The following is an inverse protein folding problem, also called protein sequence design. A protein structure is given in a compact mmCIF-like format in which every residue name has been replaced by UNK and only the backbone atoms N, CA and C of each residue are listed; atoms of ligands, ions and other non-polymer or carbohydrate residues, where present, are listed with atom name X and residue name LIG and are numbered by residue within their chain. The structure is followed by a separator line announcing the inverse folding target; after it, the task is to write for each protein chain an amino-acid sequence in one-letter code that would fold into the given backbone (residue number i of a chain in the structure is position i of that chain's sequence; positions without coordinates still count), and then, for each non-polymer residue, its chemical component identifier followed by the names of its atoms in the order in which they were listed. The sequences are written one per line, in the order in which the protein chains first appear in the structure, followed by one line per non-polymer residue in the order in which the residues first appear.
data_IF_061732288925
#
_entry.id   IF_061732288925
#
_cell.length_a   1.000
_cell.length_b   1.000
_cell.length_c   1.000
_cell.angle_alpha   90.00
_cell.angle_beta   90.00
_cell.angle_gamma   90.00
#
_symmetry.space_group_name_H-M   'P 1'
#
loop_
_entity.id
_entity.type
_entity.pdbx_description
1 polymer ?
#
# COMPACT_ATOMS: atom_id res chain seq x y z
N UNK A 1 1.96 -21.69 2.29
CA UNK A 1 1.52 -20.86 1.16
C UNK A 1 2.06 -19.59 1.56
N UNK A 2 2.55 -19.00 0.37
CA UNK A 2 2.53 -17.33 0.63
C UNK A 2 1.24 -16.85 1.01
N UNK A 3 1.02 -15.52 1.30
CA UNK A 3 -0.18 -14.73 1.54
C UNK A 3 -0.67 -15.02 0.28
N UNK A 4 -1.89 -15.24 0.27
CA UNK A 4 -2.60 -14.74 -0.97
C UNK A 4 -3.31 -13.56 -0.70
N UNK A 5 -3.21 -12.52 -0.76
CA UNK A 5 -4.49 -11.10 -0.75
C UNK A 5 -4.82 -11.24 -2.01
N UNK A 6 -6.37 -11.46 -1.85
CA UNK A 6 -7.06 -11.33 -3.31
C UNK A 6 -7.52 -9.68 -3.59
N UNK A 7 -7.71 -9.62 -4.96
CA UNK A 7 -7.95 -8.12 -5.65
C UNK A 7 -9.20 -7.65 -5.55
N UNK A 8 -10.15 -8.66 -4.51
CA UNK A 8 -11.20 -7.77 -4.05
C UNK A 8 -11.31 -7.11 -2.46
N UNK A 9 -10.42 -7.86 -1.83
CA UNK A 9 -9.90 -7.26 -0.45
C UNK A 9 -9.48 -6.17 -0.54
N UNK A 10 -8.11 -6.03 -1.52
CA UNK A 10 -7.03 -4.68 -2.02
C UNK A 10 -8.68 -3.83 -2.28
N UNK A 11 -9.67 -4.21 -3.21
CA UNK A 11 -10.70 -3.42 -3.62
C UNK A 11 -11.29 -2.01 -2.36
N UNK A 12 -12.31 -3.03 -1.59
CA UNK A 12 -12.38 -2.84 -0.13
C UNK A 12 -11.67 -1.33 0.30
N UNK A 13 -10.45 -1.81 0.67
CA UNK A 13 -9.26 -0.81 1.27
C UNK A 13 -9.60 0.08 0.30
N UNK A 14 -9.48 0.27 -0.71
CA UNK A 14 -8.80 1.04 -2.03
C UNK A 14 -10.34 2.00 -1.49
N UNK A 15 -11.16 1.52 -1.94
CA UNK A 15 -12.70 2.01 -2.16
C UNK A 15 -13.04 2.95 -0.53
N UNK A 16 -12.34 2.29 0.71
CA UNK A 16 -12.54 2.97 2.19
C UNK A 16 -12.11 4.31 2.07
N UNK A 17 -10.41 3.96 1.56
CA UNK A 17 -9.57 5.21 1.41
C UNK A 17 -9.56 6.23 0.85
N UNK A 18 -10.71 6.04 -1.01
CA UNK A 18 -10.76 6.96 -1.51
C UNK A 18 -12.09 6.50 -2.03
N UNK A 19 -13.45 7.34 -1.37
CA UNK A 19 -14.39 7.13 -1.65
C UNK A 19 -14.99 7.65 -2.41
N UNK A 20 -14.19 8.95 -3.43
CA UNK A 20 -14.37 9.69 -4.45
C UNK A 20 -13.89 8.98 -5.84
N UNK A 21 -13.04 8.15 -5.57
CA UNK A 21 -13.15 7.17 -7.15
C UNK A 21 -13.97 6.21 -7.40
N UNK A 22 -14.04 6.10 -8.69
CA UNK A 22 -14.92 5.30 -9.36
C UNK A 22 -14.39 3.57 -9.35
N UNK A 23 -15.63 3.04 -8.87
CA UNK A 23 -15.19 1.52 -8.76
C UNK A 23 -14.56 0.85 -10.27
N UNK A 24 -13.98 1.02 -11.54
CA UNK A 24 -13.11 0.68 -12.54
C UNK A 24 -11.82 1.27 -12.16
N UNK A 25 -11.47 2.48 -11.43
CA UNK A 25 -10.07 3.27 -10.69
C UNK A 25 -9.59 2.18 -9.71
N UNK A 26 -10.93 2.12 -8.86
CA UNK A 26 -10.67 1.08 -7.45
C UNK A 26 -10.35 -0.84 -8.17
N UNK A 27 -11.22 -0.74 -8.50
CA UNK A 27 -10.94 -2.79 -9.36
C UNK A 27 -9.11 -2.44 -10.21
N UNK A 28 -9.14 -1.39 -11.14
CA UNK A 28 -7.80 -1.65 -11.62
C UNK A 28 -6.79 -1.64 -10.98
N UNK A 29 -6.82 -0.27 -10.01
CA UNK A 29 -5.71 -0.46 -9.03
C UNK A 29 -5.22 -1.41 -7.99
N UNK A 30 -6.47 -1.97 -7.15
CA UNK A 30 -6.33 -3.63 -6.99
C UNK A 30 -5.93 -4.31 -7.52
N UNK A 31 -6.17 -4.62 -8.60
CA UNK A 31 -5.69 -5.60 -9.82
C UNK A 31 -3.84 -5.66 -9.73
N UNK A 32 -3.22 -4.14 -9.71
CA UNK A 32 -2.17 -3.70 -10.15
C UNK A 32 -1.12 -4.00 -8.41
N UNK A 33 -1.58 -3.65 -7.80
CA UNK A 33 -1.72 -4.55 -6.70
C UNK A 33 -1.16 -5.66 -5.94
N UNK A 34 -2.49 -6.66 -6.37
CA UNK A 34 -2.44 -7.29 -6.18
C UNK A 34 -1.23 -8.25 -7.14
N UNK A 35 -0.81 -7.62 -8.19
CA UNK A 35 -0.06 -8.25 -9.17
C UNK A 35 1.57 -8.19 -8.99
N UNK A 36 1.45 -6.63 -8.52
CA UNK A 36 2.98 -6.22 -8.35
C UNK A 36 3.61 -5.75 -7.36
N UNK A 37 2.80 -5.50 -6.15
CA UNK A 37 3.29 -5.40 -4.84
C UNK A 37 4.38 -6.02 -4.30
N UNK A 38 5.53 -6.14 -3.45
CA UNK A 38 6.52 -6.80 -3.08
C UNK A 38 5.86 -7.67 -2.26
N UNK A 39 6.64 -9.13 -2.02
CA UNK A 39 6.00 -10.14 -1.47
C UNK A 39 5.94 -9.75 0.16
N UNK A 40 7.21 -8.74 0.58
CA UNK A 40 7.11 -8.93 1.93
C UNK A 40 6.40 -7.62 2.24
N UNK A 41 5.38 -6.89 1.23
CA UNK A 41 4.21 -6.10 1.25
C UNK A 41 3.26 -6.29 1.16
N UNK A 42 3.13 -7.35 0.90
CA UNK A 42 1.79 -8.42 0.42
C UNK A 42 1.74 -9.07 1.91
N UNK A 43 2.61 -9.61 2.42
CA UNK A 43 2.28 -10.51 3.79
C UNK A 43 2.42 -9.14 4.89
N UNK A 44 2.57 -7.67 5.06
CA UNK A 44 1.67 -7.31 6.02
C UNK A 44 0.10 -6.48 5.83
N UNK A 45 -0.21 -6.92 4.06
CA UNK A 45 -1.07 -6.18 3.89
C UNK A 45 -2.19 -7.06 4.22
N UNK A 46 -1.91 -8.25 4.12
CA UNK A 46 -2.44 -9.66 4.47
C UNK A 46 -2.49 -9.51 6.13
N UNK A 47 -1.63 -9.49 6.76
CA UNK A 47 -1.79 -9.33 8.65
C UNK A 47 -2.79 -7.77 8.37
N UNK A 48 -2.86 -6.70 8.00
CA UNK A 48 -3.94 -5.81 8.52
C UNK A 48 -5.22 -6.35 8.24
N UNK A 49 -5.49 -6.85 6.74
CA UNK A 49 -6.52 -7.48 6.47
C UNK A 49 -6.97 -8.42 7.51
N UNK A 50 -5.93 -9.44 7.91
CA UNK A 50 -6.78 -10.18 9.07
C UNK A 50 -7.07 -10.03 10.46
N UNK A 51 -6.48 -8.85 10.99
CA UNK A 51 -6.35 -8.62 12.22
C UNK A 51 -6.30 -7.01 12.45
N UNK A 52 -6.28 -6.37 11.85
CA UNK A 52 -6.23 -4.69 11.50
C UNK A 52 -5.40 -4.13 12.43
N UNK A 53 -4.39 -4.74 12.44
CA UNK A 53 -2.89 -4.17 12.52
C UNK A 53 -2.08 -3.72 11.75
N UNK A 54 -1.75 -2.37 11.63
CA UNK A 54 -0.53 -1.75 10.94
C UNK A 54 0.80 -2.24 11.04
N UNK A 55 1.34 -3.00 10.47
CA UNK A 55 2.59 -3.68 11.04
C UNK A 55 3.49 -2.91 10.27
N UNK A 56 4.57 -2.20 10.72
CA UNK A 56 5.71 -1.45 10.26
C UNK A 56 6.79 -2.03 9.34
N UNK A 57 7.12 -1.66 8.75
CA UNK A 57 8.25 -1.88 7.81
C UNK A 57 9.17 -1.15 7.31
N UNK A 58 10.38 -1.17 7.44
CA UNK A 58 11.52 -0.36 6.74
C UNK A 58 12.34 -0.57 5.97
N UNK A 59 12.73 0.20 5.19
CA UNK A 59 13.24 0.27 4.01
C UNK A 59 14.27 0.82 3.56
N UNK A 60 15.56 1.36 3.06
CA UNK A 60 16.40 2.53 3.09
C UNK A 60 16.07 3.52 4.28
N UNK A 61 15.74 5.04 4.48
CA UNK A 61 15.39 6.07 5.34
C UNK A 61 13.83 5.49 5.46
N UNK A 62 12.32 5.48 5.18
CA UNK A 62 11.46 5.19 5.15
C UNK A 62 11.07 4.21 6.13
N UNK A 63 10.27 4.18 6.08
CA UNK A 63 8.91 3.32 7.27
C UNK A 63 7.32 3.30 6.45
N UNK A 64 6.83 2.01 6.52
CA UNK A 64 5.31 2.12 5.79
C UNK A 64 4.77 3.41 6.99
N UNK A 65 4.76 2.92 8.29
CA UNK A 65 4.41 3.86 9.59
C UNK A 65 4.49 5.48 9.25
N UNK A 66 6.12 5.47 9.23
CA UNK A 66 6.42 7.00 8.48
C UNK A 66 5.65 7.46 7.42
N UNK A 67 5.71 6.78 5.89
CA UNK A 67 4.73 7.18 4.82
C UNK A 67 3.59 7.79 5.47
N UNK A 68 2.63 6.85 6.09
CA UNK A 68 1.32 6.90 6.43
C UNK A 68 0.98 8.21 7.22
N UNK A 69 2.29 8.50 7.82
CA UNK A 69 2.32 9.90 8.87
C UNK A 69 2.77 11.31 8.63
N UNK A 70 3.68 11.18 6.91
CA UNK A 70 3.99 12.11 6.46
C UNK A 70 2.84 13.07 5.76
N UNK A 71 1.57 12.74 5.31
CA UNK A 71 0.65 13.06 4.77
C UNK A 71 -0.54 12.99 5.69
N UNK A 72 -1.58 14.25 5.56
CA UNK A 72 -2.90 14.60 6.52
C UNK A 72 -3.76 12.80 6.32
N UNK A 73 -3.42 11.68 6.82
CA UNK A 73 -4.36 10.32 7.23
C UNK A 73 -4.31 10.16 5.73
N UNK A 74 -3.08 9.67 4.97
CA UNK A 74 -2.66 8.70 3.78
C UNK A 74 -3.45 7.67 4.67
N UNK A 75 -3.73 6.17 3.75
CA UNK A 75 -4.16 5.00 4.41
C UNK A 75 -2.87 4.04 4.34
N UNK A 76 -2.97 3.19 5.37
CA UNK A 76 -2.07 2.07 5.36
C UNK A 76 -1.68 1.50 3.77
N UNK A 77 -3.01 1.32 3.13
CA UNK A 77 -2.60 0.57 1.89
C UNK A 77 -1.58 1.43 0.99
N UNK A 78 -2.30 2.67 1.11
CA UNK A 78 -1.41 3.98 0.47
C UNK A 78 0.37 3.88 0.59
N UNK A 79 0.33 3.85 1.95
CA UNK A 79 1.58 3.89 2.26
C UNK A 79 3.03 2.58 1.74
N UNK A 80 1.78 1.21 1.88
CA UNK A 80 2.39 0.14 1.06
C UNK A 80 2.74 0.49 -0.04
N UNK A 81 2.04 0.89 -0.63
CA UNK A 81 2.14 0.92 -2.63
C UNK A 81 3.01 1.76 -2.71
N UNK A 82 3.65 3.32 -1.79
CA UNK A 82 4.50 3.92 -1.93
C UNK A 82 5.90 3.86 -1.45
N UNK A 83 5.60 2.60 -0.26
CA UNK A 83 6.60 1.68 -0.03
C UNK A 83 7.22 0.46 -1.05
N UNK A 84 6.54 0.09 -1.81
CA UNK A 84 6.93 -0.41 -3.19
C UNK A 84 7.15 -0.03 -4.40
N UNK A 85 6.74 1.32 -4.43
CA UNK A 85 7.64 1.95 -5.61
C UNK A 85 9.09 2.49 -5.05
N UNK A 86 8.99 2.66 -3.80
CA UNK A 86 10.53 3.06 -3.14
C UNK A 86 11.75 1.67 -3.46
N UNK A 87 11.30 0.65 -2.92
CA UNK A 87 11.68 -0.52 -2.70
C UNK A 87 12.01 -1.10 -4.26
N UNK A 88 11.31 -0.81 -5.55
CA UNK A 88 11.63 -0.74 -7.25
C UNK A 88 12.34 0.33 -7.29
N UNK A 89 12.47 1.58 -7.33
CA UNK A 89 13.34 2.60 -7.58
C UNK A 89 13.49 3.42 -6.49
N UNK A 90 14.09 3.40 -5.92
CA UNK A 90 14.41 4.43 -4.84
C UNK A 90 14.67 5.87 -4.99
N UNK A 91 15.22 6.37 -6.21
CA UNK A 91 14.82 7.87 -6.75
C UNK A 91 13.50 8.59 -7.06
N UNK A 92 12.87 7.49 -7.91
CA UNK A 92 11.25 7.58 -7.81
C UNK A 92 10.63 7.42 -7.20
N UNK A 93 10.27 6.65 -5.89
CA UNK A 93 9.60 5.78 -5.17
C UNK A 93 9.81 7.47 -3.92
N UNK A 94 10.95 7.67 -3.49
CA UNK A 94 11.66 8.77 -2.69
C UNK A 94 10.81 10.52 -3.08
N UNK A 95 10.80 10.63 -4.19
CA UNK A 95 10.41 12.00 -5.11
C UNK A 95 8.34 11.48 -5.05
N UNK A 96 8.08 10.57 -5.20
CA UNK A 96 6.34 9.74 -4.67
C UNK A 96 5.91 10.02 -3.04
N UNK A 97 6.68 9.80 -2.11
CA UNK A 97 6.62 9.81 -0.92
C UNK A 97 6.84 11.16 -0.12
N UNK A 98 7.80 11.83 -0.99
CA UNK A 98 7.92 13.65 -0.70
C UNK A 98 6.73 14.48 -1.21
N UNK A 99 6.51 14.19 -2.19
CA UNK A 99 5.30 14.64 -2.84
C UNK A 99 4.34 15.17 -1.84
N UNK A 100 4.00 16.49 -1.78
CA UNK A 100 2.62 16.68 -0.50
C UNK A 100 2.07 16.74 -2.03
#
# INVERSE_FOLDING_TARGET
MPPQVHPEEIARLIAQAHPGWTTEAVQEHARACAKTLDERLLGLLRAHIDTGATPNFRYGEFSVIQIQRMARGRSYLDALVLMDAYVKDEASGRALILRR
#
